data_IF_852533786104
#
_entry.id   IF_852533786104
#
_cell.length_a   1.000
_cell.length_b   1.000
_cell.length_c   1.000
_cell.angle_alpha   90.00
_cell.angle_beta   90.00
_cell.angle_gamma   90.00
#
_symmetry.space_group_name_H-M   'P 1'
#
loop_
_entity.id
_entity.type
_entity.pdbx_description
1 polymer ?
#
# COMPACT_ATOMS: atom_id res chain seq x y z
N UNK A 1 -17.83 -12.98 -7.52
CA UNK A 1 -17.22 -12.80 -5.97
C UNK A 1 -16.21 -13.13 -5.22
N UNK A 2 -15.94 -12.38 -4.30
CA UNK A 2 -14.56 -13.19 -3.86
C UNK A 2 -14.74 -14.13 -2.55
N UNK A 3 -15.66 -14.67 -2.43
CA UNK A 3 -16.07 -15.75 -1.62
C UNK A 3 -16.27 -16.97 -2.08
N UNK A 4 -15.91 -18.25 -1.37
CA UNK A 4 -15.88 -19.39 -1.63
C UNK A 4 -17.54 -20.19 -1.12
N UNK A 5 -17.56 -21.21 -1.66
CA UNK A 5 -18.80 -21.98 -1.02
C UNK A 5 -18.97 -22.13 0.62
N UNK A 6 -17.84 -21.71 1.08
CA UNK A 6 -17.60 -22.14 2.79
C UNK A 6 -17.56 -20.89 3.07
N UNK A 7 -18.12 -19.89 2.46
CA UNK A 7 -17.89 -18.61 3.00
C UNK A 7 -16.80 -17.99 3.31
N UNK A 8 -15.40 -18.44 3.09
CA UNK A 8 -14.58 -17.68 3.00
C UNK A 8 -13.71 -16.87 2.07
N UNK A 9 -13.00 -15.51 2.27
CA UNK A 9 -12.87 -14.96 0.98
C UNK A 9 -11.86 -16.17 -0.40
N UNK A 10 -11.94 -15.67 -1.95
CA UNK A 10 -11.26 -16.33 -2.66
C UNK A 10 -9.80 -15.52 -2.63
N UNK A 11 -8.80 -15.88 -2.30
CA UNK A 11 -7.97 -15.55 -2.20
C UNK A 11 -7.12 -15.22 -3.71
N UNK A 12 -6.81 -16.20 -4.39
CA UNK A 12 -6.52 -15.71 -5.71
C UNK A 12 -7.46 -14.53 -6.96
N UNK A 13 -8.08 -14.32 -6.49
CA UNK A 13 -9.14 -13.70 -7.55
C UNK A 13 -8.74 -12.14 -7.07
N UNK A 14 -9.03 -12.36 -6.12
CA UNK A 14 -8.35 -10.80 -4.86
C UNK A 14 -7.05 -10.13 -4.90
N UNK A 15 -5.65 -11.51 -4.99
CA UNK A 15 -4.56 -11.28 -4.65
C UNK A 15 -4.99 -10.57 -6.09
N UNK A 16 -4.90 -11.43 -7.52
CA UNK A 16 -5.02 -11.24 -9.11
C UNK A 16 -5.51 -9.29 -9.35
N UNK A 17 -6.17 -9.24 -8.39
CA UNK A 17 -6.78 -7.57 -8.92
C UNK A 17 -5.73 -6.57 -8.15
N UNK A 18 -5.40 -6.95 -6.85
CA UNK A 18 -4.60 -6.08 -5.83
C UNK A 18 -3.18 -6.40 -6.55
N UNK A 19 -2.30 -7.26 -6.96
CA UNK A 19 -1.27 -7.64 -7.78
C UNK A 19 -1.14 -6.53 -9.52
N UNK A 20 -2.56 -6.90 -10.24
CA UNK A 20 -2.27 -6.69 -11.56
C UNK A 20 -3.50 -5.71 -11.95
N UNK A 21 -4.72 -5.81 -11.06
CA UNK A 21 -5.25 -4.40 -11.66
C UNK A 21 -5.83 -3.47 -10.84
N UNK A 22 -5.05 -3.12 -9.52
CA UNK A 22 -5.37 -1.52 -8.85
C UNK A 22 -5.11 -0.78 -9.40
N UNK A 23 -3.41 -0.76 -10.01
CA UNK A 23 -3.69 0.55 -10.77
C UNK A 23 -3.66 0.90 -11.77
N UNK A 24 -4.41 0.50 -12.57
CA UNK A 24 -5.54 0.33 -13.34
C UNK A 24 -7.02 1.17 -13.20
N UNK A 25 -7.29 0.63 -12.07
CA UNK A 25 -8.80 0.86 -11.41
C UNK A 25 -8.56 1.89 -10.68
N UNK A 26 -7.27 3.00 -10.32
CA UNK A 26 -6.86 3.65 -9.58
C UNK A 26 -5.97 4.16 -9.41
N UNK A 27 -5.51 4.44 -10.46
CA UNK A 27 -4.60 5.08 -11.03
C UNK A 27 -3.41 5.86 -10.16
N UNK A 28 -2.38 6.24 -9.82
CA UNK A 28 -1.32 6.56 -8.51
C UNK A 28 -1.28 8.55 -9.48
N UNK A 29 -1.94 9.20 -8.80
CA UNK A 29 -1.89 10.51 -8.77
C UNK A 29 -1.17 11.35 -7.74
N UNK A 30 -0.12 12.05 -8.20
CA UNK A 30 0.91 12.77 -7.16
C UNK A 30 1.05 14.37 -7.94
N UNK A 31 1.11 15.04 -6.18
CA UNK A 31 0.40 16.50 -6.20
C UNK A 31 1.66 16.85 -5.23
N UNK A 32 1.54 18.23 -4.95
CA UNK A 32 2.88 19.19 -4.35
C UNK A 32 3.51 18.33 -3.25
N UNK A 33 4.10 19.02 -2.58
CA UNK A 33 5.18 18.83 -1.46
C UNK A 33 4.78 18.99 -0.55
N UNK A 34 4.27 18.27 0.42
CA UNK A 34 3.48 18.62 1.89
C UNK A 34 3.96 17.68 3.12
N UNK A 35 3.58 17.65 3.99
CA UNK A 35 3.55 16.93 5.05
C UNK A 35 2.78 16.05 5.04
N UNK A 36 3.45 14.43 5.04
CA UNK A 36 2.21 13.18 5.53
C UNK A 36 2.79 12.46 6.03
N UNK A 37 1.92 11.36 5.97
CA UNK A 37 2.75 9.70 6.33
C UNK A 37 2.75 9.20 5.40
N UNK A 38 4.04 8.44 4.89
CA UNK A 38 4.76 7.81 4.35
C UNK A 38 4.24 6.62 4.05
N UNK A 39 4.19 6.03 2.48
CA UNK A 39 3.72 5.44 1.82
C UNK A 39 4.75 4.47 0.76
N UNK A 40 3.84 3.44 0.43
CA UNK A 40 4.97 3.39 -1.01
C UNK A 40 6.28 2.64 -0.68
N UNK A 41 7.01 2.86 -1.00
CA UNK A 41 8.67 2.65 -0.75
C UNK A 41 8.70 3.12 0.46
N UNK A 42 8.91 4.47 0.79
CA UNK A 42 8.96 4.97 2.21
C UNK A 42 8.56 4.61 3.42
N UNK A 43 7.51 3.58 3.10
CA UNK A 43 6.89 3.14 4.32
C UNK A 43 7.37 1.21 4.78
N UNK A 44 7.25 0.68 6.16
CA UNK A 44 7.42 -0.41 5.86
C UNK A 44 6.36 -0.87 5.30
N UNK A 45 6.98 -2.44 4.31
CA UNK A 45 7.78 -3.43 4.82
C UNK A 45 9.23 -2.72 3.67
N UNK A 46 8.59 -1.82 2.55
CA UNK A 46 9.56 -1.79 1.23
C UNK A 46 10.81 -0.73 2.45
N UNK A 47 10.64 0.25 2.86
CA UNK A 47 11.64 0.83 3.56
C UNK A 47 12.81 -0.19 3.72
N UNK A 48 12.48 -0.74 4.54
CA UNK A 48 13.60 -2.19 4.62
C UNK A 48 14.29 -2.79 3.79
N UNK A 49 13.61 -2.41 2.74
CA UNK A 49 14.56 -3.14 1.68
C UNK A 49 15.08 -2.58 0.43
N UNK A 50 14.74 -1.22 0.37
CA UNK A 50 15.45 -0.80 -0.67
C UNK A 50 16.03 0.47 -0.13
N UNK A 51 17.33 0.65 -1.24
CA UNK A 51 18.19 1.68 -0.54
C UNK A 51 17.72 3.09 -0.84
N UNK A 52 18.22 3.94 0.17
CA UNK A 52 17.60 5.14 0.10
C UNK A 52 17.50 6.28 -0.78
N UNK A 53 16.54 6.29 -1.33
CA UNK A 53 16.57 7.63 -2.21
C UNK A 53 16.78 9.20 -1.47
N UNK A 54 17.45 10.25 -2.31
CA UNK A 54 17.62 11.76 -1.93
C UNK A 54 16.45 12.55 -2.52
N UNK A 55 15.53 11.76 -3.65
CA UNK A 55 14.01 12.01 -3.24
C UNK A 55 13.16 12.33 -2.23
N UNK A 56 12.33 13.08 -2.58
CA UNK A 56 11.54 13.02 -1.67
C UNK A 56 10.64 11.59 -1.44
N UNK A 57 10.18 11.42 0.05
CA UNK A 57 9.18 10.22 -0.16
C UNK A 57 7.91 10.34 -0.07
N UNK A 58 7.19 9.24 -0.71
CA UNK A 58 5.76 9.41 -1.63
C UNK A 58 4.90 9.83 0.24
N UNK A 59 4.21 10.74 0.53
CA UNK A 59 3.49 10.52 1.33
C UNK A 59 1.79 10.68 1.41
N UNK A 60 1.30 10.33 2.05
CA UNK A 60 -0.20 10.78 2.41
C UNK A 60 -0.54 12.20 2.92
N UNK A 61 -1.51 13.09 2.10
CA UNK A 61 -1.62 14.64 3.06
C UNK A 61 -1.90 14.37 4.51
N UNK A 62 -1.63 14.66 5.78
CA UNK A 62 -2.04 14.90 6.50
C UNK A 62 -1.47 15.85 7.36
N UNK A 63 -2.31 16.98 7.93
CA UNK A 63 -1.49 17.79 9.03
C UNK A 63 -0.95 17.64 9.94
N UNK A 64 -1.20 15.96 11.04
CA UNK A 64 -0.56 15.32 11.69
C UNK A 64 0.88 14.84 11.39
N UNK A 65 0.77 14.45 10.25
CA UNK A 65 1.83 14.01 9.57
C UNK A 65 3.34 14.21 10.31
N UNK A 66 4.53 13.28 9.83
CA UNK A 66 5.79 13.84 10.41
C UNK A 66 6.39 13.96 9.76
N UNK A 67 6.07 13.48 8.43
CA UNK A 67 7.21 13.33 7.00
C UNK A 67 6.82 14.81 5.99
N UNK A 68 7.93 15.06 5.38
CA UNK A 68 7.70 16.03 4.09
C UNK A 68 7.98 15.30 2.68
N UNK A 69 6.82 15.25 1.69
CA UNK A 69 7.24 14.37 0.86
C UNK A 69 6.39 14.62 -0.14
N UNK A 70 6.06 13.92 -1.16
CA UNK A 70 5.60 14.44 -2.19
C UNK A 70 4.16 13.82 -2.00
N UNK A 71 2.94 15.00 -2.72
CA UNK A 71 1.67 13.51 -2.07
C UNK A 71 1.68 13.04 -2.75
N UNK A 72 1.09 11.60 -2.44
CA UNK A 72 0.48 10.51 -3.05
C UNK A 72 -0.75 10.51 -2.78
N UNK A 73 -1.75 10.72 -3.72
CA UNK A 73 -3.14 10.86 -3.44
C UNK A 73 -3.38 9.20 -2.94
N UNK A 74 -4.07 9.63 -1.61
CA UNK A 74 -4.71 8.13 -1.19
C UNK A 74 -6.00 7.41 -1.65
N UNK A 75 -6.11 6.04 -1.77
CA UNK A 75 -7.56 5.74 -2.15
C UNK A 75 -8.68 5.85 -1.72
N UNK A 76 -8.61 6.55 -0.32
CA UNK A 76 -9.60 6.87 -0.17
C UNK A 76 -8.53 7.96 0.98
N UNK A 77 -10.11 9.42 1.44
CA UNK A 77 -9.71 10.37 1.86
C UNK A 77 -9.22 9.82 3.55
N UNK A 78 -9.81 8.63 4.48
CA UNK A 78 -10.06 8.35 5.51
C UNK A 78 -8.36 7.21 5.70
N UNK A 79 -7.53 7.04 4.52
CA UNK A 79 -6.62 5.95 4.49
C UNK A 79 -5.58 7.25 5.97
N UNK A 80 -5.09 8.05 5.75
CA UNK A 80 -3.90 7.82 6.54
C UNK A 80 -4.43 8.26 8.09
N UNK A 81 -5.48 9.05 8.24
CA UNK A 81 -6.20 8.47 9.73
C UNK A 81 -6.18 7.03 10.17
N UNK A 82 -6.56 5.97 9.14
CA UNK A 82 -6.72 4.43 9.39
C UNK A 82 -4.95 3.74 9.76
N UNK A 83 -4.55 4.47 8.56
CA UNK A 83 -3.41 3.53 8.88
C UNK A 83 -2.05 4.52 10.33
N UNK A 84 -2.74 5.39 10.77
CA UNK A 84 -2.00 5.97 12.10
C UNK A 84 -2.37 5.06 13.18
N UNK A 85 -3.56 4.24 12.74
CA UNK A 85 -4.09 3.80 13.98
C UNK A 85 -4.11 2.03 13.86
N UNK A 86 -3.48 1.72 12.72
CA UNK A 86 -2.97 0.63 12.23
C UNK A 86 -1.64 0.24 11.88
N UNK A 87 -0.63 -0.68 12.34
CA UNK A 87 0.40 -0.50 11.85
C UNK A 87 -0.23 -1.76 10.84
N UNK A 88 -0.24 -2.74 10.82
CA UNK A 88 -0.81 -3.41 9.48
C UNK A 88 -1.48 -2.81 8.58
N UNK A 89 -2.02 -2.23 8.74
CA UNK A 89 -3.04 -1.42 7.54
C UNK A 89 -2.17 -0.18 7.02
N UNK A 90 -1.43 0.27 7.59
CA UNK A 90 -0.65 1.05 7.01
C UNK A 90 0.26 0.09 6.05
N UNK A 91 0.75 -1.10 6.50
CA UNK A 91 1.62 -2.05 5.64
C UNK A 91 0.92 -2.20 4.50
N UNK A 92 -0.11 -2.68 4.64
CA UNK A 92 -0.74 -3.27 3.46
C UNK A 92 -1.23 -2.11 2.87
N UNK A 93 -2.04 -0.67 2.56
CA UNK A 93 -2.09 0.54 2.02
C UNK A 93 -1.10 0.33 1.32
N UNK A 94 0.62 1.08 1.67
CA UNK A 94 1.07 1.37 1.72
C UNK A 94 2.14 0.52 0.51
N UNK A 95 1.90 -1.19 0.50
CA UNK A 95 2.02 -2.33 -0.68
C UNK A 95 1.32 -1.92 -1.82
N UNK A 96 0.10 -1.46 -1.49
CA UNK A 96 -1.26 -1.45 -2.56
C UNK A 96 -0.53 0.04 -3.46
N UNK A 97 -0.02 0.87 -2.87
CA UNK A 97 0.38 1.88 -3.17
C UNK A 97 1.40 2.01 -4.36
N UNK A 98 2.59 0.94 -3.70
CA UNK A 98 3.58 0.44 -4.29
C UNK A 98 3.36 -0.05 -5.58
N UNK A 99 2.18 -0.66 -5.83
CA UNK A 99 1.95 -1.28 -6.55
C UNK A 99 0.69 -0.60 -7.99
N UNK A 100 0.84 0.77 -7.09
CA UNK A 100 -0.18 1.58 -8.20
C UNK A 100 0.75 2.98 -8.79
N UNK A 101 1.91 2.49 -8.32
CA UNK A 101 2.87 4.11 -8.45
C UNK A 101 4.41 3.50 -8.34
N UNK A 102 4.87 2.92 -7.92
CA UNK A 102 6.22 1.53 -7.98
C UNK A 102 6.67 1.31 -9.20
N UNK A 103 7.80 1.61 -9.17
CA UNK A 103 8.90 1.00 -10.52
C UNK A 103 8.98 0.23 -9.90
N UNK A 104 9.29 -1.16 -11.66
CA UNK A 104 9.48 -2.22 -11.52
C UNK A 104 9.70 -3.32 -10.05
N UNK A 105 11.07 -2.82 -9.62
CA UNK A 105 11.88 -3.46 -8.14
C UNK A 105 11.04 -3.16 -7.26
N UNK A 106 10.47 -2.10 -7.57
CA UNK A 106 9.67 -2.07 -6.18
C UNK A 106 8.14 -2.53 -6.14
N UNK A 107 7.63 -2.87 -7.32
CA UNK A 107 6.26 -3.60 -7.35
C UNK A 107 6.25 -5.15 -7.36
N UNK A 108 7.80 -5.85 -7.80
CA UNK A 108 7.54 -6.85 -7.72
C UNK A 108 8.05 -7.37 -6.10
N UNK A 109 8.84 -6.48 -5.08
CA UNK A 109 8.47 -6.63 -4.04
C UNK A 109 7.74 -6.57 -2.92
N UNK A 110 6.49 -5.60 -3.57
CA UNK A 110 5.80 -5.73 -3.11
C UNK A 110 4.27 -6.91 -3.09
N UNK A 111 4.33 -7.07 -4.41
CA UNK A 111 3.70 -8.26 -4.91
C UNK A 111 3.94 -9.30 -4.12
N UNK A 112 5.54 -9.85 -3.38
CA UNK A 112 5.79 -11.07 -2.71
C UNK A 112 5.33 -10.42 -1.08
N UNK A 113 5.36 -9.28 -0.94
CA UNK A 113 4.95 -8.64 0.21
C UNK A 113 3.61 -9.09 0.92
N UNK A 114 2.68 -8.42 -0.52
CA UNK A 114 1.38 -8.28 -0.33
C UNK A 114 0.93 -9.63 -0.22
N UNK A 115 1.25 -10.60 -0.58
CA UNK A 115 0.81 -12.05 -1.19
C UNK A 115 0.78 -12.70 0.19
N UNK A 116 1.82 -12.40 0.82
CA UNK A 116 2.57 -13.23 2.39
C UNK A 116 1.56 -13.14 3.04
N UNK A 117 1.63 -11.50 3.20
CA UNK A 117 0.53 -10.99 4.19
C UNK A 117 -0.69 -11.31 4.14
N UNK A 118 -1.29 -11.25 3.03
CA UNK A 118 -2.96 -11.91 2.37
C UNK A 118 -3.27 -12.96 2.79
N UNK A 119 -2.10 -14.06 2.81
CA UNK A 119 -2.40 -15.39 2.76
C UNK A 119 -2.10 -15.53 4.67
N UNK A 120 -1.39 -14.68 5.10
CA UNK A 120 -1.17 -14.98 6.98
C UNK A 120 -2.66 -14.53 7.56
N UNK A 121 -3.18 -13.23 6.61
CA UNK A 121 -4.60 -12.40 7.22
C UNK A 121 -5.33 -13.95 7.34
N UNK A 122 -5.62 -14.64 6.17
CA UNK A 122 -6.80 -15.51 5.21
C UNK A 122 -6.52 -16.61 6.83
N UNK A 123 -5.45 -17.11 7.13
CA UNK A 123 -4.98 -18.10 7.97
C UNK A 123 -5.59 -18.13 9.21
N UNK A 124 -4.86 -16.99 9.68
CA UNK A 124 -5.13 -15.96 11.00
C UNK A 124 -6.88 -15.71 11.33
N UNK A 125 -7.57 -15.61 10.15
CA UNK A 125 -9.22 -14.65 10.50
C UNK A 125 -9.97 -16.20 10.35
N UNK A 126 -9.38 -17.18 10.29
CA UNK A 126 -10.31 -18.42 9.84
C UNK A 126 -10.66 -19.27 11.38
#
# INVERSE_FOLDING_TARGET
HLIDGQGRPLMRPAEEFLIHGVKYAFPAKRGEVTRGVPTAYAAPPLKDQLVDSSDLPPVWPDAEGDVRGVTLEPLHKTVPNAARKSPVLHELLALVDALRDGRVRERQIAEHELSVRLRGLLRDGS
#
